data_IF_950859605887
#
_entry.id   IF_950859605887
#
_cell.length_a   1.000
_cell.length_b   1.000
_cell.length_c   1.000
_cell.angle_alpha   90.00
_cell.angle_beta   90.00
_cell.angle_gamma   90.00
#
_symmetry.space_group_name_H-M   'P 1'
#
loop_
_entity.id
_entity.type
_entity.pdbx_description
1 polymer ?
#
# COMPACT_ATOMS: atom_id res chain seq x y z
N UNK A 1 -10.98 0.56 32.97
CA UNK A 1 -10.25 0.15 31.94
C UNK A 1 -8.32 0.09 31.65
N UNK A 2 -7.87 -1.02 31.40
CA UNK A 2 -6.55 -1.00 31.35
C UNK A 2 -5.90 -0.63 30.29
N UNK A 3 -4.94 0.94 30.97
CA UNK A 3 -4.08 1.53 30.65
C UNK A 3 -3.28 0.60 29.84
N UNK A 4 -3.39 -0.01 28.48
CA UNK A 4 -2.51 -0.43 28.11
C UNK A 4 -1.46 0.54 27.14
N UNK A 5 -0.23 0.56 27.21
CA UNK A 5 0.63 1.81 26.66
C UNK A 5 1.28 1.13 25.56
N UNK A 6 1.41 1.63 24.71
CA UNK A 6 2.21 1.02 23.45
C UNK A 6 3.53 1.39 23.56
N UNK A 7 4.46 0.93 22.87
CA UNK A 7 6.03 1.77 22.46
C UNK A 7 6.43 1.31 21.25
N UNK A 8 7.15 2.51 20.26
CA UNK A 8 7.83 2.41 19.35
C UNK A 8 9.33 1.79 19.57
N UNK A 9 9.98 0.58 19.25
CA UNK A 9 10.91 0.41 19.43
C UNK A 9 12.15 -0.06 17.94
N UNK A 10 12.82 -0.09 18.25
CA UNK A 10 14.28 0.01 17.58
C UNK A 10 14.19 -1.80 17.41
N UNK A 11 13.73 -2.47 16.08
CA UNK A 11 14.31 -4.07 16.01
C UNK A 11 15.41 -4.47 16.48
N UNK A 12 16.44 -3.54 16.40
CA UNK A 12 17.69 -3.90 16.91
C UNK A 12 17.88 -4.43 18.92
N UNK A 13 16.77 -3.46 19.64
CA UNK A 13 16.56 -3.63 21.01
C UNK A 13 15.91 -4.24 21.40
N UNK A 14 15.13 -5.03 19.96
CA UNK A 14 14.21 -6.53 20.63
C UNK A 14 14.89 -7.32 20.81
N UNK A 15 14.27 -8.53 22.31
CA UNK A 15 14.42 -9.69 21.65
C UNK A 15 14.39 -10.83 20.23
N UNK A 16 15.22 -11.27 19.23
CA UNK A 16 14.78 -11.89 18.21
C UNK A 16 13.29 -12.73 18.10
N UNK A 17 12.99 -13.42 19.04
CA UNK A 17 11.83 -14.29 19.04
C UNK A 17 10.73 -13.37 18.89
N UNK A 18 10.37 -12.16 19.22
CA UNK A 18 9.57 -10.83 18.77
C UNK A 18 9.41 -10.72 17.01
N UNK A 19 10.83 -10.68 17.02
CA UNK A 19 10.97 -10.08 15.34
C UNK A 19 10.60 -11.54 14.26
N UNK A 20 11.12 -12.79 14.81
CA UNK A 20 10.53 -13.94 13.99
C UNK A 20 8.73 -14.26 14.38
N UNK A 21 8.24 -13.92 15.41
CA UNK A 21 7.42 -13.84 15.48
C UNK A 21 5.94 -12.65 14.92
N UNK A 22 6.94 -11.80 14.85
CA UNK A 22 6.12 -10.65 13.24
C UNK A 22 6.31 -11.01 12.37
N UNK A 23 7.36 -11.67 11.42
CA UNK A 23 7.43 -12.54 10.70
C UNK A 23 6.61 -13.79 10.30
N UNK A 24 6.57 -14.37 11.14
CA UNK A 24 5.96 -15.97 10.82
C UNK A 24 4.64 -15.21 11.01
N UNK A 25 4.55 -14.34 11.49
CA UNK A 25 2.85 -13.70 11.29
C UNK A 25 2.49 -13.13 10.12
N UNK A 26 3.36 -12.62 9.53
CA UNK A 26 3.41 -11.99 8.09
C UNK A 26 3.39 -13.25 7.06
N UNK A 27 4.19 -13.97 6.92
CA UNK A 27 4.33 -15.41 6.10
C UNK A 27 2.94 -16.09 5.97
N UNK A 28 1.80 -15.94 7.27
CA UNK A 28 0.70 -16.07 7.35
C UNK A 28 -0.57 -15.39 6.42
N UNK A 29 0.09 -14.06 6.45
CA UNK A 29 -0.97 -13.11 6.06
C UNK A 29 -1.02 -12.74 5.09
N UNK A 30 0.54 -13.07 4.49
CA UNK A 30 0.79 -13.12 2.78
C UNK A 30 0.65 -14.37 1.55
N UNK A 31 0.13 -15.79 2.62
CA UNK A 31 0.11 -16.77 2.19
C UNK A 31 1.64 -17.81 2.33
N UNK A 32 2.56 -17.17 2.61
CA UNK A 32 4.12 -18.27 2.27
C UNK A 32 3.99 -19.23 3.10
N UNK A 33 2.85 -19.38 4.25
CA UNK A 33 3.14 -20.49 4.67
C UNK A 33 1.41 -20.96 5.47
N UNK A 34 1.54 -22.17 5.30
CA UNK A 34 0.09 -22.69 5.17
C UNK A 34 -0.68 -22.44 6.48
N UNK A 35 0.04 -23.03 7.83
CA UNK A 35 -0.10 -23.13 8.69
C UNK A 35 0.64 -22.18 10.29
N UNK A 36 0.16 -22.30 11.29
CA UNK A 36 0.99 -21.61 12.39
C UNK A 36 2.43 -22.29 12.27
N UNK A 37 2.26 -24.51 12.30
CA UNK A 37 3.52 -25.11 12.43
C UNK A 37 4.47 -24.63 11.51
N UNK A 38 4.14 -24.64 10.53
CA UNK A 38 4.66 -24.35 8.72
C UNK A 38 5.80 -22.75 9.13
N UNK A 39 5.12 -21.70 9.71
CA UNK A 39 5.55 -20.58 9.88
C UNK A 39 6.49 -20.46 10.46
N UNK A 40 6.08 -20.90 11.92
CA UNK A 40 6.81 -21.18 13.42
C UNK A 40 7.77 -21.80 12.90
N UNK A 41 8.25 -22.78 11.92
CA UNK A 41 9.42 -23.71 11.98
C UNK A 41 10.42 -23.28 10.63
N UNK A 42 9.39 -22.41 9.72
CA UNK A 42 10.50 -21.49 8.69
C UNK A 42 11.21 -20.68 9.40
N UNK A 43 10.88 -19.74 10.25
CA UNK A 43 11.89 -18.53 11.19
C UNK A 43 12.04 -19.11 12.18
N UNK A 44 11.77 -20.12 12.76
CA UNK A 44 12.93 -20.73 13.90
C UNK A 44 12.66 -20.92 15.06
N UNK A 45 10.77 -21.09 15.28
CA UNK A 45 10.60 -20.26 16.69
C UNK A 45 9.68 -21.64 17.03
N UNK A 46 9.28 -21.99 18.53
CA UNK A 46 7.96 -22.86 18.82
C UNK A 46 6.66 -22.04 18.29
N UNK A 47 6.46 -23.56 18.34
CA UNK A 47 4.61 -22.96 18.00
C UNK A 47 3.94 -22.37 19.74
N UNK A 48 4.82 -22.39 20.54
CA UNK A 48 4.16 -21.85 21.47
C UNK A 48 4.61 -20.53 22.21
N UNK A 49 6.23 -20.25 21.69
CA UNK A 49 6.42 -19.09 21.20
C UNK A 49 5.57 -17.89 20.72
N UNK A 50 5.13 -18.77 19.02
CA UNK A 50 3.93 -17.92 18.70
C UNK A 50 3.30 -17.41 19.25
N UNK A 51 2.36 -18.18 20.02
CA UNK A 51 0.83 -17.93 20.59
C UNK A 51 0.97 -17.11 21.99
N UNK A 52 2.63 -17.23 22.13
CA UNK A 52 2.38 -16.41 23.42
C UNK A 52 2.52 -15.28 23.18
N UNK A 53 3.33 -14.68 22.24
CA UNK A 53 3.62 -12.64 21.83
C UNK A 53 2.83 -12.80 20.24
N UNK A 54 2.21 -13.54 19.82
CA UNK A 54 1.17 -13.23 18.54
C UNK A 54 0.11 -11.77 18.39
N UNK A 55 -0.58 -11.79 19.13
CA UNK A 55 -1.43 -10.87 19.79
C UNK A 55 -0.58 -9.39 20.02
N UNK A 56 0.87 -9.46 21.01
CA UNK A 56 1.77 -8.48 21.70
C UNK A 56 2.57 -8.19 20.68
N UNK A 57 2.94 -8.31 19.44
CA UNK A 57 4.12 -8.48 18.46
C UNK A 57 3.29 -8.29 17.43
N UNK A 58 2.88 -7.00 16.99
CA UNK A 58 3.05 -6.74 15.38
C UNK A 58 3.30 -6.29 14.30
N UNK A 59 3.30 -6.63 13.02
CA UNK A 59 4.36 -5.26 11.91
C UNK A 59 3.06 -3.88 12.04
N UNK A 60 4.17 -3.10 12.53
CA UNK A 60 3.78 -1.65 12.53
C UNK A 60 3.71 -1.32 10.80
N UNK A 61 2.30 -1.57 10.58
CA UNK A 61 2.43 -1.22 8.80
C UNK A 61 2.22 0.56 9.14
N UNK A 62 2.99 1.44 9.23
CA UNK A 62 3.12 2.93 9.01
C UNK A 62 2.80 2.99 7.30
N UNK A 63 1.44 3.19 7.24
CA UNK A 63 0.64 3.96 6.67
C UNK A 63 1.17 5.41 5.57
N UNK A 64 2.01 5.92 6.45
CA UNK A 64 3.01 6.80 6.36
C UNK A 64 4.65 7.09 5.81
N UNK A 65 4.62 5.58 6.06
CA UNK A 65 6.26 5.61 5.57
C UNK A 65 5.96 4.98 3.70
N UNK A 66 5.10 3.90 3.35
CA UNK A 66 4.76 4.18 2.35
C UNK A 66 4.13 5.47 1.77
N UNK A 67 4.36 6.29 1.42
CA UNK A 67 3.72 7.35 0.65
C UNK A 67 2.33 7.08 -0.33
N UNK A 68 1.36 6.55 0.46
CA UNK A 68 0.01 5.95 -0.54
C UNK A 68 -0.53 7.51 -0.68
N UNK A 69 -0.78 8.01 -2.42
CA UNK A 69 -1.64 9.18 -2.63
C UNK A 69 -2.70 8.63 -2.79
N UNK A 70 -3.65 9.81 -3.02
CA UNK A 70 -4.87 9.86 -3.81
C UNK A 70 -4.93 10.80 -4.77
N UNK A 71 -5.16 10.03 -5.66
CA UNK A 71 -5.30 10.99 -7.02
C UNK A 71 -6.74 10.99 -7.62
N UNK A 72 -7.19 12.00 -7.68
CA UNK A 72 -8.49 12.05 -8.34
C UNK A 72 -8.61 12.99 -9.63
N UNK A 73 -9.11 12.15 -11.02
CA UNK A 73 -8.86 12.84 -12.00
C UNK A 73 -10.26 12.68 -12.52
N UNK A 74 -10.90 13.71 -13.30
CA UNK A 74 -11.95 13.94 -14.59
C UNK A 74 -11.78 13.77 -15.97
N UNK A 75 -12.17 12.26 -16.26
CA UNK A 75 -11.39 12.18 -17.81
C UNK A 75 -13.27 12.46 -18.45
N UNK A 76 -12.64 12.82 -20.00
CA UNK A 76 -13.25 12.36 -21.13
C UNK A 76 -14.06 10.83 -20.99
N UNK A 77 -14.95 10.57 -21.14
CA UNK A 77 -15.64 8.92 -21.60
C UNK A 77 -15.59 8.80 -22.93
N UNK A 78 -13.94 8.88 -23.18
CA UNK A 78 -13.77 8.28 -24.79
C UNK A 78 -12.88 6.88 -24.84
N UNK A 79 -12.93 5.97 -25.59
CA UNK A 79 -12.43 4.69 -25.78
C UNK A 79 -10.71 5.65 -25.29
N UNK A 80 -10.16 4.35 -24.52
CA UNK A 80 -8.17 4.54 -24.19
C UNK A 80 -7.93 5.56 -23.51
N UNK A 81 -8.66 6.94 -23.07
CA UNK A 81 -8.60 7.94 -21.83
C UNK A 81 -8.22 6.83 -21.08
N UNK A 82 -8.64 6.66 -20.02
CA UNK A 82 -8.66 5.74 -18.96
C UNK A 82 -7.32 4.82 -19.10
N UNK A 83 -6.85 4.18 -20.29
CA UNK A 83 -5.81 3.46 -20.27
C UNK A 83 -4.30 4.04 -20.83
N UNK A 84 -4.57 4.77 -21.20
CA UNK A 84 -3.85 6.07 -21.23
C UNK A 84 -3.06 6.79 -19.75
N UNK A 85 -4.23 7.02 -19.55
CA UNK A 85 -4.29 8.04 -17.71
C UNK A 85 -3.33 6.91 -16.81
N UNK A 86 -3.94 5.41 -17.22
CA UNK A 86 -3.35 4.65 -16.43
C UNK A 86 -1.64 3.95 -16.42
N UNK A 87 -1.83 4.13 -18.15
CA UNK A 87 -0.13 3.89 -18.37
C UNK A 87 1.07 4.89 -17.60
N UNK A 88 0.67 5.95 -17.59
CA UNK A 88 1.83 7.20 -16.76
C UNK A 88 1.81 6.62 -15.64
N UNK A 89 0.95 6.11 -14.69
CA UNK A 89 1.43 5.75 -13.53
C UNK A 89 2.09 4.32 -13.66
N UNK A 90 1.89 3.47 -14.19
CA UNK A 90 2.57 2.25 -14.69
C UNK A 90 4.43 2.62 -15.33
N UNK A 91 4.04 3.49 -16.15
CA UNK A 91 5.56 3.93 -16.63
C UNK A 91 6.33 4.97 -15.49
N UNK A 92 5.95 5.98 -14.21
CA UNK A 92 6.38 6.02 -13.33
C UNK A 92 7.06 5.40 -12.20
N UNK A 93 6.49 4.12 -12.28
CA UNK A 93 6.68 3.36 -11.10
C UNK A 93 6.01 3.06 -10.04
N UNK A 94 4.64 3.84 -10.15
CA UNK A 94 4.26 3.99 -9.15
C UNK A 94 3.12 2.47 -8.84
N UNK A 95 3.05 2.07 -7.67
CA UNK A 95 1.98 0.77 -7.48
C UNK A 95 0.52 1.32 -7.21
N UNK A 96 -0.18 0.52 -8.12
CA UNK A 96 -1.71 1.33 -8.18
C UNK A 96 -2.07 0.37 -7.41
N UNK A 97 -3.01 0.53 -6.32
CA UNK A 97 -3.10 -0.38 -5.27
C UNK A 97 -5.30 -0.09 -5.69
N UNK A 98 -5.50 0.83 -5.66
CA UNK A 98 -7.11 1.07 -6.30
C UNK A 98 -7.48 1.97 -6.94
N UNK A 99 -8.13 1.17 -7.75
CA UNK A 99 -9.21 2.22 -8.73
C UNK A 99 -10.05 2.32 -8.84
N UNK A 100 -10.87 3.32 -8.53
CA UNK A 100 -12.12 3.15 -8.53
C UNK A 100 -12.88 4.51 -9.75
N UNK A 101 -13.63 4.20 -10.89
CA UNK A 101 -14.16 5.13 -11.47
C UNK A 101 -15.87 5.06 -11.33
N UNK A 102 -16.16 6.45 -11.68
CA UNK A 102 -17.68 6.68 -11.78
C UNK A 102 -18.37 6.21 -12.94
N UNK A 103 -19.59 5.85 -12.58
CA UNK A 103 -20.41 5.67 -13.94
C UNK A 103 -20.22 7.33 -14.99
N UNK A 104 -19.99 7.33 -16.14
CA UNK A 104 -20.00 8.36 -17.01
C UNK A 104 -21.22 9.40 -16.95
N UNK A 105 -20.95 10.64 -16.89
CA UNK A 105 -22.29 11.46 -16.87
C UNK A 105 -21.58 13.03 -17.36
N UNK A 106 -22.62 13.10 -18.79
CA UNK A 106 -22.17 13.91 -19.67
C UNK A 106 -21.04 13.92 -20.41
N UNK A 107 -20.46 12.96 -20.58
CA UNK A 107 -19.24 12.53 -21.78
C UNK A 107 -18.27 12.90 -20.22
N UNK A 108 -18.51 12.10 -19.25
CA UNK A 108 -16.65 12.27 -18.08
C UNK A 108 -17.22 11.75 -17.25
N UNK A 109 -16.16 10.80 -16.57
CA UNK A 109 -15.96 10.04 -15.51
C UNK A 109 -15.19 10.76 -14.86
N UNK A 110 -15.03 11.09 -13.25
CA UNK A 110 -14.32 10.71 -12.30
C UNK A 110 -13.48 9.40 -11.95
N UNK A 111 -11.78 9.58 -11.53
CA UNK A 111 -11.20 8.11 -11.27
C UNK A 111 -10.30 8.68 -10.25
N UNK A 112 -10.69 7.97 -8.88
CA UNK A 112 -10.18 8.06 -7.65
C UNK A 112 -9.19 6.82 -8.00
N UNK A 113 -7.45 7.28 -7.82
CA UNK A 113 -6.58 6.01 -7.93
C UNK A 113 -6.16 6.13 -6.16
N UNK A 114 -5.81 4.96 -6.02
CA UNK A 114 -4.79 4.85 -4.69
C UNK A 114 -3.34 4.12 -5.02
N UNK A 115 -2.08 4.76 -4.93
CA UNK A 115 -1.04 4.57 -5.57
C UNK A 115 0.20 4.67 -4.07
N UNK A 116 0.97 3.36 -4.13
CA UNK A 116 1.89 3.98 -3.22
C UNK A 116 3.11 4.22 -4.18
N UNK A 117 4.15 5.48 -3.49
CA UNK A 117 5.01 6.27 -4.59
C UNK A 117 6.25 5.76 -3.92
N UNK A 118 6.35 4.77 -3.05
CA UNK A 118 7.61 4.71 -2.25
C UNK A 118 9.03 4.35 -3.67
N UNK A 119 8.78 3.00 -4.33
CA UNK A 119 9.46 2.71 -5.40
C UNK A 119 9.50 3.45 -6.68
N UNK A 120 8.79 5.05 -6.69
CA UNK A 120 8.73 5.46 -8.07
C UNK A 120 10.23 6.04 -8.97
N UNK A 121 10.39 5.52 -10.02
CA UNK A 121 11.79 6.03 -10.79
C UNK A 121 11.87 7.97 -10.51
N UNK A 122 10.64 7.83 -10.84
CA UNK A 122 10.49 9.60 -11.22
C UNK A 122 9.88 10.10 -10.40
N UNK A 123 10.57 11.66 -10.58
CA UNK A 123 9.80 12.42 -9.21
C UNK A 123 8.32 12.80 -9.30
N UNK A 124 7.73 12.66 -8.29
CA UNK A 124 5.90 12.96 -8.39
C UNK A 124 5.89 13.95 -9.02
N UNK A 125 6.35 15.31 -8.72
CA UNK A 125 5.71 16.72 -9.87
C UNK A 125 5.82 16.45 -11.07
N UNK A 126 6.70 15.70 -11.52
CA UNK A 126 7.25 15.12 -12.95
C UNK A 126 6.11 14.20 -13.56
N UNK A 127 5.16 13.56 -12.81
CA UNK A 127 4.54 12.45 -13.04
C UNK A 127 3.49 13.53 -13.19
N UNK A 128 3.16 14.17 -12.39
CA UNK A 128 1.89 14.79 -11.71
C UNK A 128 1.40 16.08 -13.27
N UNK A 129 2.73 16.39 -13.95
CA UNK A 129 2.67 17.13 -14.88
C UNK A 129 2.70 16.15 -16.04
N UNK A 130 2.93 15.28 -16.28
CA UNK A 130 2.76 14.45 -17.51
C UNK A 130 0.68 14.11 -17.27
N UNK A 131 0.57 13.71 -16.23
CA UNK A 131 -0.95 13.32 -16.32
C UNK A 131 -2.03 14.59 -16.42
N UNK A 132 -1.53 15.68 -15.81
CA UNK A 132 -2.60 16.96 -16.32
C UNK A 132 -2.52 17.28 -17.52
N UNK A 133 -0.87 16.91 -18.13
CA UNK A 133 -1.13 17.75 -20.06
C UNK A 133 -1.75 16.37 -20.58
N UNK A 134 -1.79 14.95 -20.07
CA UNK A 134 -2.52 13.80 -20.73
C UNK A 134 -3.75 14.13 -21.43
N UNK A 135 -4.00 13.64 -22.73
CA UNK A 135 -5.16 13.82 -23.79
C UNK A 135 -6.61 13.31 -22.66
N UNK A 136 -7.57 14.22 -22.80
CA UNK A 136 -8.80 13.58 -22.10
C UNK A 136 -8.90 13.77 -20.44
N UNK A 137 -7.37 13.97 -19.97
CA UNK A 137 -7.98 14.68 -18.57
C UNK A 137 -8.15 16.07 -18.92
N UNK A 138 -9.41 16.50 -17.88
CA UNK A 138 -9.95 17.46 -17.78
C UNK A 138 -10.10 17.99 -16.59
N UNK A 139 -9.65 17.24 -15.72
CA UNK A 139 -8.68 17.98 -13.64
C UNK A 139 -7.99 16.84 -12.99
N UNK A 140 -7.13 16.98 -12.83
CA UNK A 140 -6.61 16.40 -11.84
C UNK A 140 -6.03 17.01 -10.49
N UNK A 141 -5.86 16.04 -9.92
CA UNK A 141 -5.79 16.67 -7.86
C UNK A 141 -4.91 15.24 -7.16
N UNK A 142 -4.23 16.02 -6.64
CA UNK A 142 -3.50 14.71 -5.56
C UNK A 142 -3.57 15.19 -4.01
N UNK A 143 -3.80 13.93 -3.35
CA UNK A 143 -4.44 14.22 -1.71
C UNK A 143 -3.41 13.33 -1.03
N UNK A 144 -2.46 14.02 0.04
CA UNK A 144 -1.47 12.99 0.69
C UNK A 144 -2.67 12.05 1.77
N UNK A 145 -2.50 10.97 2.12
CA UNK A 145 -3.71 10.32 2.61
C UNK A 145 -3.41 10.26 4.37
#
# INVERSE_FOLDING_TARGET
MSNQKYYIVSAEALPEVFVKVAEARRMLQVGEAATVGEAARMVGISRSAFYKYKDAVQPFQDMKAGHIITFYALLKDNPGVLSNFLSIFANSGANILTINQTIPTNGCAGVTISAETRDMVEDLESMMTRISAAEGVLKFEAQAA
#
